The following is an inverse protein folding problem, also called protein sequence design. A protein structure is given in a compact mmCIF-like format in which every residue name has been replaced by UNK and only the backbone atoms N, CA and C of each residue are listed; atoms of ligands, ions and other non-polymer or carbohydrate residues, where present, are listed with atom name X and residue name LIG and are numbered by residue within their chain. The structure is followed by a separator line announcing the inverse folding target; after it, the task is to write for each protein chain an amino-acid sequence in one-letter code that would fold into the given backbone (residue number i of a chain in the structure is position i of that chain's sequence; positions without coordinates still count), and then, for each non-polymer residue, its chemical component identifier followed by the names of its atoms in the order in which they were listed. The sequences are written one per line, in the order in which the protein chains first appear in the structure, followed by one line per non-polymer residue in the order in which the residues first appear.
data_IF_156277326911
#
_entry.id   IF_156277326911
#
_cell.length_a   1.000
_cell.length_b   1.000
_cell.length_c   1.000
_cell.angle_alpha   90.00
_cell.angle_beta   90.00
_cell.angle_gamma   90.00
#
_symmetry.space_group_name_H-M   'P 1'
#
loop_
_entity.id
_entity.type
_entity.pdbx_description
1 polymer ?
#
# COMPACT_ATOMS: atom_id res chain seq x y z
N UNK A 1 -4.56 9.70 -21.64
CA UNK A 1 -4.23 8.62 -21.10
C UNK A 1 -3.53 9.07 -19.55
N UNK A 2 -2.46 9.35 -20.09
CA UNK A 2 -1.47 9.41 -18.57
C UNK A 2 -2.02 10.45 -17.48
N UNK A 3 -3.29 11.84 -17.69
CA UNK A 3 -3.72 12.33 -16.63
C UNK A 3 -4.96 11.48 -16.30
N UNK A 4 -5.63 10.98 -16.91
CA UNK A 4 -6.58 9.67 -16.61
C UNK A 4 -6.51 8.74 -15.57
N UNK A 5 -5.15 7.72 -15.91
CA UNK A 5 -4.78 7.09 -15.20
C UNK A 5 -4.55 7.67 -13.57
N UNK A 6 -3.97 8.79 -13.71
CA UNK A 6 -3.21 9.61 -12.37
C UNK A 6 -4.90 9.52 -11.60
N UNK A 7 -6.43 10.09 -12.22
CA UNK A 7 -7.34 10.50 -11.48
C UNK A 7 -8.07 9.05 -10.94
N UNK A 8 -7.69 7.90 -11.57
CA UNK A 8 -8.52 6.79 -11.01
C UNK A 8 -7.45 6.67 -10.05
N UNK A 9 -5.95 6.80 -9.47
CA UNK A 9 -5.38 6.67 -8.10
C UNK A 9 -5.37 7.76 -7.12
N UNK A 10 -5.79 8.61 -7.64
CA UNK A 10 -6.49 9.85 -6.25
C UNK A 10 -7.52 9.84 -6.22
N UNK A 11 -8.70 9.17 -7.01
CA UNK A 11 -9.83 8.66 -6.46
C UNK A 11 -10.19 7.73 -5.78
N UNK A 12 -9.09 6.74 -5.67
CA UNK A 12 -8.56 5.62 -4.71
C UNK A 12 -7.80 6.27 -3.53
N UNK A 13 -7.33 7.07 -3.75
CA UNK A 13 -6.39 7.62 -2.45
C UNK A 13 -7.46 8.36 -1.64
N UNK A 14 -8.87 9.19 -2.56
CA UNK A 14 -9.74 9.82 -1.90
C UNK A 14 -10.48 9.21 -0.54
N UNK A 15 -11.05 7.88 -1.56
CA UNK A 15 -11.44 6.73 -0.60
C UNK A 15 -11.44 6.48 0.21
N UNK A 16 -10.13 6.48 0.35
CA UNK A 16 -9.02 5.40 0.88
C UNK A 16 -9.08 6.20 2.52
N UNK A 17 -8.87 7.63 2.27
CA UNK A 17 -8.49 8.96 3.13
C UNK A 17 -10.05 9.22 3.64
N UNK A 18 -10.96 7.99 3.25
CA UNK A 18 -12.61 8.88 3.79
C UNK A 18 -13.05 8.45 5.61
N UNK A 19 -13.80 9.97 6.01
CA UNK A 19 -13.70 9.51 7.39
C UNK A 19 -14.88 8.09 7.27
N UNK A 20 -15.32 7.88 6.76
CA UNK A 20 -16.45 6.68 6.60
C UNK A 20 -15.90 5.45 6.46
N UNK A 21 -15.72 4.60 7.88
CA UNK A 21 -15.18 3.46 8.04
C UNK A 21 -15.89 2.50 6.70
N UNK A 22 -17.06 2.28 6.66
CA UNK A 22 -17.46 0.91 5.66
C UNK A 22 -17.04 1.74 4.01
N UNK A 23 -16.50 2.87 3.68
CA UNK A 23 -16.68 3.17 2.57
C UNK A 23 -14.55 3.10 2.21
N UNK A 24 -13.96 3.39 3.52
CA UNK A 24 -12.41 2.59 3.38
C UNK A 24 -12.24 1.15 3.44
N UNK A 25 -13.24 0.73 3.55
CA UNK A 25 -13.15 -0.87 3.74
C UNK A 25 -13.48 -1.26 2.56
N UNK A 26 -14.59 -0.85 1.57
CA UNK A 26 -15.20 -1.16 0.52
C UNK A 26 -13.95 -0.60 -0.21
N UNK A 27 -13.20 0.54 -0.47
CA UNK A 27 -11.56 1.29 -1.45
C UNK A 27 -10.82 0.43 -1.17
N UNK A 28 -10.59 -0.05 0.37
CA UNK A 28 -9.31 -1.00 0.47
C UNK A 28 -9.53 -1.96 -0.59
N UNK A 29 -10.84 -2.87 -0.42
CA UNK A 29 -11.47 -4.46 -1.43
C UNK A 29 -11.21 -4.28 -2.99
N UNK A 30 -11.40 -3.38 -2.81
CA UNK A 30 -11.63 -2.53 -4.39
C UNK A 30 -9.91 -2.71 -5.09
N UNK A 31 -9.18 -1.87 -3.95
CA UNK A 31 -7.70 -1.46 -4.43
C UNK A 31 -7.28 -3.10 -4.60
N UNK A 32 -7.22 -3.77 -3.89
CA UNK A 32 -6.58 -5.17 -3.82
C UNK A 32 -6.94 -5.81 -5.01
N UNK A 33 -8.48 -5.70 -5.64
CA UNK A 33 -8.58 -6.59 -6.88
C UNK A 33 -8.20 -5.76 -7.79
N UNK A 34 -7.88 -4.40 -7.81
CA UNK A 34 -7.61 -3.70 -8.53
C UNK A 34 -6.04 -3.58 -9.11
N UNK A 35 -5.21 -3.34 -8.08
CA UNK A 35 -3.73 -3.90 -8.40
C UNK A 35 -3.41 -5.50 -8.75
N UNK A 36 -4.57 -6.16 -8.35
CA UNK A 36 -4.19 -7.66 -8.74
C UNK A 36 -4.59 -7.66 -10.69
N UNK A 37 -5.41 -6.98 -10.55
CA UNK A 37 -5.69 -7.11 -12.13
C UNK A 37 -4.91 -6.39 -13.16
N UNK A 38 -4.65 -5.18 -12.71
CA UNK A 38 -3.51 -3.82 -13.25
C UNK A 38 -1.84 -4.76 -13.27
N UNK A 39 -1.48 -5.88 -12.09
CA UNK A 39 -0.44 -6.18 -12.49
C UNK A 39 0.05 -7.58 -13.07
N UNK A 40 -1.59 -8.37 -13.25
CA UNK A 40 -1.73 -9.05 -14.18
C UNK A 40 -1.95 -8.68 -15.55
N UNK A 41 -2.47 -7.49 -15.88
CA UNK A 41 -2.56 -6.90 -17.35
C UNK A 41 -0.85 -6.09 -17.47
N UNK A 42 -0.72 -7.21 -18.54
CA UNK A 42 0.60 -7.42 -18.90
C UNK A 42 0.89 -6.23 -20.40
N UNK A 43 0.05 -5.07 -20.00
CA UNK A 43 -0.14 -4.28 -21.16
C UNK A 43 0.90 -3.53 -21.50
N UNK A 44 1.57 -3.40 -22.59
CA UNK A 44 2.49 -2.83 -23.13
C UNK A 44 2.45 -1.82 -23.21
N UNK A 45 2.23 -1.11 -21.89
CA UNK A 45 2.11 0.59 -22.00
C UNK A 45 4.14 0.66 -21.47
N UNK A 46 4.52 0.99 -22.36
CA UNK A 46 5.91 1.62 -22.15
C UNK A 46 6.13 2.49 -20.69
N UNK A 47 5.26 3.49 -20.95
CA UNK A 47 4.84 4.37 -19.33
C UNK A 47 4.30 3.30 -18.94
N UNK A 48 5.32 2.72 -17.64
CA UNK A 48 4.89 2.14 -16.38
C UNK A 48 3.28 2.27 -15.81
N UNK A 49 2.69 1.39 -15.80
CA UNK A 49 0.64 1.99 -15.54
C UNK A 49 1.02 2.10 -13.75
N UNK A 50 2.04 1.69 -13.21
CA UNK A 50 2.35 1.91 -11.84
C UNK A 50 3.72 3.16 -12.16
N UNK A 51 3.65 4.45 -12.40
CA UNK A 51 4.42 5.43 -12.75
C UNK A 51 4.35 5.99 -10.57
N UNK A 52 5.50 6.55 -10.29
CA UNK A 52 5.69 6.73 -9.18
C UNK A 52 4.79 7.94 -8.63
N UNK A 53 4.31 8.63 -9.84
CA UNK A 53 3.75 9.39 -8.62
C UNK A 53 2.16 8.80 -8.27
N UNK A 54 1.57 7.95 -9.25
CA UNK A 54 0.25 7.18 -8.92
C UNK A 54 0.44 6.35 -7.49
N UNK A 55 1.81 5.62 -7.47
CA UNK A 55 2.18 4.56 -6.38
C UNK A 55 1.97 5.95 -5.14
N UNK A 56 2.68 7.15 -5.42
CA UNK A 56 2.88 7.87 -4.22
C UNK A 56 1.38 8.47 -3.92
N UNK A 57 0.33 8.93 -4.53
CA UNK A 57 -0.81 8.81 -4.53
C UNK A 57 -1.60 7.13 -3.86
N UNK A 58 -1.75 6.82 -3.58
CA UNK A 58 -2.16 5.36 -3.40
C UNK A 58 -1.68 5.07 -2.17
N UNK A 59 -0.14 5.03 -1.81
CA UNK A 59 0.45 4.66 -0.43
C UNK A 59 0.14 5.96 0.70
N UNK A 60 -0.28 7.02 0.22
CA UNK A 60 -0.71 8.36 1.09
C UNK A 60 -2.08 8.13 0.90
N UNK A 61 -2.78 7.55 0.11
CA UNK A 61 -4.35 7.21 0.71
C UNK A 61 -4.44 6.02 1.33
N UNK A 62 -3.40 4.99 1.49
CA UNK A 62 -3.28 4.27 2.66
C UNK A 62 -2.92 4.48 4.19
N UNK A 63 -2.22 5.58 4.07
CA UNK A 63 -1.26 6.37 5.05
C UNK A 63 -2.63 7.17 5.61
N UNK A 64 -3.26 8.02 5.10
CA UNK A 64 -4.50 8.44 5.90
C UNK A 64 -5.52 7.41 6.14
N UNK A 65 -5.59 5.98 5.69
CA UNK A 65 -6.43 5.22 6.22
C UNK A 65 -6.17 4.80 7.17
N UNK A 66 -4.60 4.36 7.52
CA UNK A 66 -4.28 4.18 8.89
C UNK A 66 -4.07 4.95 9.84
N UNK A 67 -3.95 6.76 9.51
CA UNK A 67 -4.46 7.53 10.02
C UNK A 67 -5.86 7.60 11.06
N UNK A 68 -6.65 7.46 10.70
CA UNK A 68 -8.27 7.42 10.68
C UNK A 68 -8.66 6.11 11.03
N UNK A 69 -7.83 5.32 11.79
CA UNK A 69 -7.99 4.22 12.83
C UNK A 69 -7.55 4.49 13.98
N UNK A 70 -8.26 4.18 14.71
CA UNK A 70 -8.46 4.76 16.12
C UNK A 70 -8.13 3.19 16.95
N UNK A 71 -8.74 2.75 16.70
CA UNK A 71 -9.16 0.93 17.70
C UNK A 71 -7.87 0.51 16.97
N UNK A 72 -7.07 -0.11 18.24
CA UNK A 72 -5.90 -0.84 18.03
C UNK A 72 -5.98 -2.17 17.41
N UNK A 73 -7.18 -3.16 17.90
CA UNK A 73 -7.48 -4.51 17.04
C UNK A 73 -7.05 -4.55 15.54
N UNK A 74 -8.09 -2.94 14.99
CA UNK A 74 -8.32 -2.75 13.32
C UNK A 74 -7.11 -2.10 12.85
N UNK A 75 -6.12 -1.75 13.61
CA UNK A 75 -4.88 -0.83 13.08
C UNK A 75 -3.88 -2.46 13.11
N UNK A 76 -3.78 -3.06 14.04
CA UNK A 76 -2.94 -4.49 13.51
C UNK A 76 -3.38 -4.63 12.17
N UNK A 77 -4.83 -5.16 12.29
CA UNK A 77 -5.24 -5.97 10.97
C UNK A 77 -5.00 -4.98 9.72
N UNK A 78 -5.38 -3.90 9.67
CA UNK A 78 -5.06 -2.98 8.69
C UNK A 78 -3.02 -3.06 8.23
N UNK A 79 -2.46 -3.14 8.87
CA UNK A 79 -1.02 -2.68 9.26
C UNK A 79 -0.37 -4.20 8.19
N UNK A 80 -1.07 -5.46 8.58
CA UNK A 80 -1.13 -6.78 8.05
C UNK A 80 -1.36 -6.66 6.63
N UNK A 81 -3.03 -6.43 7.03
CA UNK A 81 -3.26 -5.56 5.27
C UNK A 81 -2.97 -5.00 4.02
N UNK A 82 -2.30 -3.92 4.58
CA UNK A 82 -1.38 -2.56 3.91
C UNK A 82 -0.12 -3.92 3.27
N UNK A 83 0.73 -4.17 4.16
CA UNK A 83 1.97 -5.02 3.97
C UNK A 83 1.70 -6.44 3.12
N UNK A 84 0.43 -6.73 3.21
CA UNK A 84 0.15 -7.88 1.79
C UNK A 84 -0.12 -7.55 0.72
N UNK A 85 -0.80 -6.10 0.65
CA UNK A 85 -0.84 -5.85 -0.88
C UNK A 85 0.91 -5.74 -1.94
N UNK A 86 1.89 -5.90 -1.21
CA UNK A 86 3.15 -6.08 -1.71
C UNK A 86 3.29 -7.34 -2.29
N UNK A 87 2.51 -8.57 -1.96
CA UNK A 87 2.81 -9.92 -2.50
C UNK A 87 1.25 -9.82 -3.69
N UNK A 88 0.36 -8.72 -3.86
CA UNK A 88 -0.56 -8.70 -4.87
C UNK A 88 0.32 -8.80 -5.86
N UNK A 89 1.33 -8.15 -6.43
CA UNK A 89 2.06 -7.24 -7.46
C UNK A 89 2.96 -8.83 -8.16
N UNK A 90 2.56 -9.01 -9.42
CA UNK A 90 3.54 -9.96 -10.06
C UNK A 90 4.91 -9.76 -10.60
N UNK A 91 5.53 -8.32 -10.55
CA UNK A 91 6.38 -7.84 -10.71
C UNK A 91 7.37 -7.62 -9.65
N UNK A 92 8.73 -7.80 -9.20
CA UNK A 92 9.45 -7.94 -8.37
C UNK A 92 9.73 -6.25 -8.32
N UNK A 93 9.61 -5.54 -9.09
CA UNK A 93 10.06 -4.03 -9.87
C UNK A 93 8.89 -3.08 -8.77
N UNK A 94 7.66 -3.69 -8.84
CA UNK A 94 6.16 -2.92 -8.66
C UNK A 94 6.60 -3.37 -7.15
N UNK A 95 6.51 -4.19 -6.77
CA UNK A 95 6.46 -4.71 -5.21
C UNK A 95 7.51 -4.10 -4.56
N UNK A 96 8.74 -3.52 -5.08
CA UNK A 96 9.91 -2.39 -4.57
C UNK A 96 9.50 -0.92 -4.14
N UNK A 97 8.85 -0.84 -5.67
CA UNK A 97 7.95 0.57 -6.20
C UNK A 97 7.26 0.81 -4.57
N UNK A 98 6.67 0.23 -4.88
CA UNK A 98 5.25 0.25 -3.24
C UNK A 98 6.02 0.44 -2.08
N UNK A 99 6.76 -0.19 -1.65
CA UNK A 99 7.59 -0.25 -0.69
C UNK A 99 8.21 0.99 -0.44
N UNK A 100 8.91 1.42 -1.45
CA UNK A 100 9.89 2.54 -1.58
C UNK A 100 8.98 4.34 -1.40
N UNK A 101 7.86 3.95 -2.45
CA UNK A 101 7.01 4.99 -1.98
C UNK A 101 5.85 4.91 -0.61
N UNK A 102 6.04 3.93 -0.04
CA UNK A 102 5.25 3.82 1.36
C UNK A 102 5.98 4.21 2.38
N UNK A 103 7.94 4.14 2.09
CA UNK A 103 8.31 4.51 3.25
C UNK A 103 8.70 6.08 2.88
N UNK A 104 8.45 6.38 1.95
CA UNK A 104 9.06 8.14 1.39
C UNK A 104 7.42 8.70 2.21
N UNK A 105 6.04 7.94 1.58
CA UNK A 105 4.76 8.72 2.40
C UNK A 105 5.41 8.68 4.28
N UNK A 106 5.70 7.47 4.74
CA UNK A 106 6.18 7.82 5.80
C UNK A 106 6.87 8.68 6.80
N UNK A 107 8.05 8.69 5.96
CA UNK A 107 8.97 9.79 6.35
C UNK A 107 8.63 11.26 5.70
N UNK A 108 7.81 11.59 5.08
CA UNK A 108 7.39 12.85 4.45
C UNK A 108 6.31 13.40 5.34
N UNK A 109 5.71 12.41 6.25
CA UNK A 109 4.28 12.68 6.98
C UNK A 109 4.77 12.20 8.42
N UNK A 110 6.02 11.67 8.60
CA UNK A 110 6.67 12.08 9.96
C UNK A 110 6.65 12.97 10.86
N UNK A 111 7.31 14.33 10.45
CA UNK A 111 7.31 15.12 11.46
C UNK A 111 5.93 15.71 11.82
N UNK A 112 4.56 15.33 10.82
CA UNK A 112 3.00 16.18 11.41
C UNK A 112 2.61 14.59 12.19
N UNK A 113 3.00 13.36 12.42
CA UNK A 113 2.72 12.96 13.38
C UNK A 113 3.25 13.14 14.89
N UNK A 114 1.93 13.53 15.68
CA UNK A 114 2.16 13.38 17.00
C UNK A 114 2.48 12.02 18.03
N UNK A 115 2.79 12.34 19.10
CA UNK A 115 3.55 10.92 19.85
C UNK A 115 2.64 9.86 20.06
N UNK A 116 1.08 10.07 20.23
CA UNK A 116 0.15 9.28 20.46
C UNK A 116 -0.04 8.12 19.40
N UNK A 117 0.11 9.10 18.22
CA UNK A 117 -0.07 8.14 16.64
C UNK A 117 1.22 7.97 16.28
N UNK A 118 2.23 7.70 16.47
CA UNK A 118 3.63 6.79 16.51
C UNK A 118 3.74 5.46 16.37
N UNK A 119 3.23 5.35 17.14
CA UNK A 119 2.98 3.73 17.50
C UNK A 119 2.30 2.75 16.24
N UNK A 120 1.47 3.42 15.81
CA UNK A 120 0.46 2.18 14.71
C UNK A 120 1.44 3.07 13.27
N UNK A 121 2.46 3.42 13.41
CA UNK A 121 2.57 3.85 12.18
C UNK A 121 4.13 3.46 12.08
N UNK A 122 4.57 2.98 13.09
CA UNK A 122 5.56 2.30 13.56
C UNK A 122 5.19 0.69 13.46
N UNK A 123 4.41 0.41 13.72
CA UNK A 123 3.35 -0.62 13.55
C UNK A 123 3.49 -1.02 11.52
N UNK A 124 2.94 -0.16 10.80
CA UNK A 124 2.90 -0.44 9.37
C UNK A 124 4.77 -0.49 9.28
N UNK A 125 5.12 0.00 9.24
CA UNK A 125 6.65 -0.13 8.73
C UNK A 125 7.15 -1.58 9.57
N UNK A 126 7.43 -2.16 10.70
CA UNK A 126 7.09 -3.40 11.39
C UNK A 126 6.90 -4.35 10.53
N UNK A 127 5.58 -4.39 10.14
CA UNK A 127 4.84 -4.99 9.05
C UNK A 127 5.16 -5.25 7.60
N UNK A 128 5.44 -4.52 6.92
CA UNK A 128 6.56 -4.15 6.18
C UNK A 128 7.55 -5.08 5.71
N UNK A 129 8.63 -4.27 6.89
CA UNK A 129 9.71 -5.41 6.75
C UNK A 129 9.65 -6.60 7.34
N UNK A 130 8.93 -7.25 8.44
CA UNK A 130 8.31 -8.66 8.61
C UNK A 130 7.88 -9.22 7.62
N UNK A 131 7.14 -8.61 6.27
CA UNK A 131 6.69 -9.04 5.22
C UNK A 131 7.91 -9.51 4.31
N UNK A 132 8.71 -8.49 4.39
CA UNK A 132 9.38 -8.23 2.84
C UNK A 132 10.63 -9.70 3.63
N UNK A 133 10.97 -9.89 4.88
CA UNK A 133 11.68 -11.01 5.54
C UNK A 133 10.94 -12.23 5.44
N UNK A 134 9.84 -12.25 5.42
CA UNK A 134 8.89 -13.52 5.04
C UNK A 134 8.57 -13.81 3.81
N UNK A 135 8.93 -13.01 3.05
CA UNK A 135 9.21 -13.26 1.35
C UNK A 135 9.59 -13.62 1.54
N UNK A 136 11.39 -13.40 1.24
CA UNK A 136 12.46 -13.88 1.27
C UNK A 136 12.63 -15.74 1.94
N UNK A 137 11.99 -15.76 3.21
CA UNK A 137 12.32 -16.65 3.77
C UNK A 137 11.32 -17.90 2.84
N UNK A 138 10.53 -16.92 2.80
CA UNK A 138 9.64 -18.21 1.80
C UNK A 138 10.08 -18.97 0.55
N UNK A 139 10.84 -18.10 -0.25
CA UNK A 139 11.60 -18.15 -1.57
C UNK A 139 12.61 -19.07 -1.14
N UNK A 140 13.34 -19.47 -0.01
CA UNK A 140 14.50 -20.09 0.33
C UNK A 140 13.98 -21.57 0.25
N UNK A 141 12.35 -21.29 0.94
CA UNK A 141 11.74 -22.65 1.39
C UNK A 141 11.77 -23.47 0.39
N UNK A 142 11.07 -22.83 -0.75
CA UNK A 142 10.48 -23.31 -1.69
C UNK A 142 11.42 -23.72 -2.88
N UNK A 143 12.70 -22.84 -2.84
CA UNK A 143 14.11 -23.74 -3.59
C UNK A 143 14.62 -25.20 -2.65
N UNK A 144 14.29 -25.61 -1.45
CA UNK A 144 14.56 -26.62 -1.18
C UNK A 144 13.47 -28.10 -1.51
N UNK A 145 12.22 -27.51 -2.16
CA UNK A 145 11.58 -28.81 -2.48
C UNK A 145 11.99 -28.90 -3.77
#
# INVERSE_FOLDING_TARGET
MDSELSEIEIVFAQKLASGEPITRRRAFRTLRDWIRTESANRGFSFFAKFDYKAMLHLTKGLHYAMWMQDKMLWQEQLADNIASLINLFQREWESVSFIKCMLITLSNEWPRIDRWRMDKFLMVSLSLCALIIWRKCNFINDRKR
#
